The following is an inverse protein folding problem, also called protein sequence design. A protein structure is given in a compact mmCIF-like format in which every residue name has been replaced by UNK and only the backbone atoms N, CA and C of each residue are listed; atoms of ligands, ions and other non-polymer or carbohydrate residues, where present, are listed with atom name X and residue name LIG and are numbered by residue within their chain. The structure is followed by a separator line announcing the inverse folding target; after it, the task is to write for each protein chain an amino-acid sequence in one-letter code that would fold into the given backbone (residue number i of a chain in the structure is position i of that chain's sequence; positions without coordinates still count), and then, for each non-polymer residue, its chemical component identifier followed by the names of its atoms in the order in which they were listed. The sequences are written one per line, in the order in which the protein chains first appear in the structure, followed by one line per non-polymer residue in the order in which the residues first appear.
data_IF_448523003521
#
_entry.id   IF_448523003521
#
_cell.length_a   1.000
_cell.length_b   1.000
_cell.length_c   1.000
_cell.angle_alpha   90.00
_cell.angle_beta   90.00
_cell.angle_gamma   90.00
#
_symmetry.space_group_name_H-M   'P 1'
#
loop_
_entity.id
_entity.type
_entity.pdbx_description
1 polymer ?
#
# COMPACT_ATOMS: atom_id res chain seq x y z
N UNK A 1 -2.80 -21.66 21.37
CA UNK A 1 -1.41 -20.63 21.47
C UNK A 1 -1.66 -19.59 22.45
N UNK A 2 -0.63 -19.36 23.93
CA UNK A 2 -0.64 -18.59 24.38
C UNK A 2 -0.21 -17.01 23.76
N UNK A 3 -0.92 -15.74 23.44
CA UNK A 3 -0.74 -14.50 23.15
C UNK A 3 0.69 -13.95 23.90
N UNK A 4 1.83 -14.94 23.59
CA UNK A 4 3.06 -14.35 23.81
C UNK A 4 3.56 -13.07 23.62
N UNK A 5 4.54 -12.63 24.41
CA UNK A 5 5.20 -11.10 23.51
C UNK A 5 5.74 -11.59 22.48
N UNK A 6 6.44 -12.49 22.38
CA UNK A 6 7.00 -12.92 20.68
C UNK A 6 5.78 -13.17 19.65
N UNK A 7 4.56 -13.51 19.84
CA UNK A 7 3.09 -13.31 18.32
C UNK A 7 3.00 -11.80 18.53
N UNK A 8 3.24 -10.93 19.56
CA UNK A 8 2.70 -9.53 19.06
C UNK A 8 4.38 -8.66 18.12
N UNK A 9 5.36 -9.19 18.94
CA UNK A 9 6.96 -8.41 18.12
C UNK A 9 6.58 -8.94 16.91
N UNK A 10 6.80 -10.30 16.34
CA UNK A 10 6.53 -10.80 15.02
C UNK A 10 5.65 -10.50 13.83
N UNK A 11 4.42 -10.52 15.02
CA UNK A 11 3.71 -9.78 13.46
C UNK A 11 3.26 -8.08 13.76
N UNK A 12 3.93 -7.48 14.43
CA UNK A 12 4.23 -5.65 14.31
C UNK A 12 5.39 -6.01 13.36
N UNK A 13 6.57 -6.74 13.33
CA UNK A 13 8.33 -6.30 12.51
C UNK A 13 7.76 -6.84 10.96
N UNK A 14 6.42 -8.11 10.66
CA UNK A 14 5.94 -8.13 9.64
C UNK A 14 5.04 -7.29 8.77
N UNK A 15 4.00 -6.76 9.90
CA UNK A 15 3.56 -5.18 9.68
C UNK A 15 4.04 -4.60 9.10
N UNK A 16 5.53 -4.22 9.64
CA UNK A 16 6.11 -2.94 9.22
C UNK A 16 6.99 -3.39 7.76
N UNK A 17 7.34 -4.72 7.51
CA UNK A 17 8.10 -4.71 6.22
C UNK A 17 6.80 -4.94 5.16
N UNK A 18 5.44 -5.34 5.45
CA UNK A 18 4.47 -5.37 4.83
C UNK A 18 4.05 -3.93 4.39
N UNK A 19 4.13 -2.59 5.11
CA UNK A 19 3.55 -1.75 5.06
C UNK A 19 4.70 -0.73 4.25
N UNK A 20 5.71 -1.18 3.89
CA UNK A 20 6.88 0.00 3.37
C UNK A 20 6.37 0.18 1.61
N UNK A 21 5.65 -0.58 1.19
CA UNK A 21 5.22 -0.50 -0.20
C UNK A 21 4.07 0.43 0.00
N UNK A 22 2.54 0.12 0.79
CA UNK A 22 2.01 1.42 1.33
C UNK A 22 2.15 2.97 1.63
N UNK A 23 3.62 2.43 2.43
CA UNK A 23 4.42 3.93 2.74
C UNK A 23 5.07 4.90 1.94
N UNK A 24 5.62 3.97 0.65
CA UNK A 24 6.22 4.56 -0.41
C UNK A 24 4.74 5.45 -1.33
N UNK A 25 3.59 4.48 -1.46
CA UNK A 25 2.80 4.93 -2.24
C UNK A 25 1.82 6.40 -1.54
N UNK A 26 1.67 6.42 -0.10
CA UNK A 26 1.64 7.31 0.32
C UNK A 26 2.51 8.59 0.94
N UNK A 27 3.60 8.37 0.72
CA UNK A 27 4.43 9.33 0.26
C UNK A 27 4.27 10.00 -0.80
N UNK A 28 4.07 9.21 -2.03
CA UNK A 28 3.83 9.99 -3.49
C UNK A 28 2.58 10.63 -3.90
N UNK A 29 1.61 9.94 -2.41
CA UNK A 29 0.27 10.92 -2.73
C UNK A 29 0.18 11.91 -1.82
N UNK A 30 0.43 11.90 -0.74
CA UNK A 30 1.15 13.06 0.25
C UNK A 30 2.28 14.48 -1.24
N UNK A 31 2.82 13.77 -2.07
CA UNK A 31 3.44 14.51 -2.40
C UNK A 31 2.48 15.17 -3.36
N UNK A 32 1.96 14.48 -3.96
CA UNK A 32 0.82 14.78 -5.33
C UNK A 32 -0.19 16.15 -4.57
N UNK A 33 -0.26 15.70 -3.51
CA UNK A 33 -1.58 16.68 -3.18
C UNK A 33 -1.32 17.16 -1.78
N UNK A 34 -0.16 18.48 -1.41
CA UNK A 34 0.47 18.92 -0.70
C UNK A 34 -0.61 19.19 0.63
N UNK A 35 -2.15 20.15 -0.32
CA UNK A 35 -3.14 20.63 0.42
C UNK A 35 -4.07 19.86 1.02
N UNK A 36 -3.70 18.36 1.17
CA UNK A 36 -4.62 17.25 1.39
C UNK A 36 -5.01 17.81 2.86
N UNK A 37 -6.59 17.45 3.30
CA UNK A 37 -6.96 17.93 4.50
C UNK A 37 -6.80 16.64 5.34
N UNK A 38 -6.64 16.67 6.70
CA UNK A 38 -6.26 15.80 7.73
C UNK A 38 -7.48 14.83 7.36
N UNK A 39 -8.78 14.72 7.46
CA UNK A 39 -9.92 13.47 7.06
C UNK A 39 -9.56 12.68 5.60
N UNK A 40 -9.14 13.42 4.59
CA UNK A 40 -8.40 12.79 3.60
C UNK A 40 -7.52 12.01 3.88
N UNK A 41 -6.37 12.43 4.80
CA UNK A 41 -5.16 11.82 5.15
C UNK A 41 -5.45 10.36 5.56
N UNK A 42 -6.34 10.48 6.85
CA UNK A 42 -7.11 9.34 7.44
C UNK A 42 -7.84 8.69 6.40
N UNK A 43 -8.31 8.69 5.62
CA UNK A 43 -9.28 8.08 4.85
C UNK A 43 -8.50 7.23 3.61
N UNK A 44 -7.42 7.91 3.26
CA UNK A 44 -6.47 7.28 2.17
C UNK A 44 -5.51 6.57 3.26
N UNK A 45 -4.86 6.76 4.13
CA UNK A 45 -4.01 5.44 5.36
C UNK A 45 -5.54 4.45 5.92
N UNK A 46 -6.60 4.65 5.98
CA UNK A 46 -7.45 3.81 6.50
C UNK A 46 -7.98 2.96 5.13
N UNK A 47 -7.71 2.79 4.08
CA UNK A 47 -7.82 2.33 3.24
C UNK A 47 -6.59 1.21 2.57
N UNK A 48 -5.54 1.80 2.59
CA UNK A 48 -4.45 0.77 3.21
C UNK A 48 -4.12 0.06 3.75
N UNK A 49 -4.65 0.51 5.15
CA UNK A 49 -4.40 -0.30 6.41
C UNK A 49 -5.94 -1.76 6.32
N UNK A 50 -7.14 -1.12 6.03
CA UNK A 50 -8.24 -2.20 5.39
C UNK A 50 -7.62 -3.34 4.48
N UNK A 51 -6.95 -3.11 3.10
CA UNK A 51 -6.34 -4.26 2.70
C UNK A 51 -5.57 -4.88 3.00
N UNK A 52 -4.94 -4.48 3.99
CA UNK A 52 -3.53 -4.71 4.57
C UNK A 52 -4.18 -5.71 5.76
N UNK A 53 -5.26 -5.16 6.13
CA UNK A 53 -5.99 -6.25 6.91
C UNK A 53 -6.24 -7.52 6.58
N UNK A 54 -7.28 -7.29 5.52
CA UNK A 54 -7.72 -7.75 5.13
C UNK A 54 -7.64 -9.30 3.84
N UNK A 55 -6.44 -8.49 3.42
CA UNK A 55 -5.69 -9.43 2.58
C UNK A 55 -5.03 -10.90 3.12
N UNK A 56 -4.16 -10.53 4.63
CA UNK A 56 -3.97 -12.37 4.71
C UNK A 56 -4.86 -12.91 5.42
N UNK A 57 -6.13 -11.83 5.87
CA UNK A 57 -6.69 -13.07 6.48
C UNK A 57 -7.86 -13.84 4.82
N UNK A 58 -7.76 -13.08 3.78
CA UNK A 58 -7.99 -13.79 2.77
C UNK A 58 -7.19 -14.42 2.57
N UNK A 59 -6.51 -14.91 2.49
CA UNK A 59 -4.66 -15.35 2.24
C UNK A 59 -5.19 -16.84 3.13
N UNK A 60 -5.27 -16.06 4.17
CA UNK A 60 -5.58 -17.10 5.60
C UNK A 60 -6.62 -18.34 5.02
N UNK A 61 -7.84 -17.78 4.81
CA UNK A 61 -9.12 -18.35 4.37
C UNK A 61 -8.63 -19.55 3.29
N UNK A 62 -7.90 -18.93 1.89
CA UNK A 62 -7.60 -19.45 0.84
C UNK A 62 -6.76 -20.88 1.18
N UNK A 63 -6.15 -20.90 2.23
CA UNK A 63 -4.80 -21.74 2.50
C UNK A 63 -6.21 -23.10 2.91
N UNK A 64 -7.29 -22.62 4.01
CA UNK A 64 -7.83 -23.68 4.29
C UNK A 64 -9.03 -24.05 3.49
N UNK A 65 -9.10 -23.52 2.22
CA UNK A 65 -10.34 -23.86 1.32
C UNK A 65 -10.22 -24.15 0.34
N UNK A 66 -8.81 -23.68 -0.45
CA UNK A 66 -8.40 -24.02 -1.70
C UNK A 66 -7.35 -24.16 -2.16
N UNK A 67 -6.19 -24.94 -1.52
CA UNK A 67 -5.45 -25.09 -1.55
C UNK A 67 -4.40 -25.56 -3.41
N UNK A 68 -5.51 -25.88 -4.17
CA UNK A 68 -4.73 -26.02 -5.44
C UNK A 68 -5.24 -25.13 -6.83
N UNK A 69 -6.06 -24.05 -6.37
CA UNK A 69 -6.07 -22.89 -7.56
C UNK A 69 -5.51 -21.53 -7.08
N UNK A 70 -4.85 -21.77 -5.85
CA UNK A 70 -3.90 -20.00 -6.05
C UNK A 70 -2.38 -20.11 -6.84
N UNK A 71 -1.88 -20.94 -7.05
CA UNK A 71 -0.68 -21.31 -8.13
C UNK A 71 -0.68 -20.26 -8.99
N UNK A 72 -1.72 -20.40 -9.95
CA UNK A 72 -1.98 -19.88 -11.05
C UNK A 72 -2.09 -18.32 -10.68
N UNK A 73 -2.56 -17.73 -9.82
CA UNK A 73 -3.25 -16.10 -9.99
C UNK A 73 -1.94 -15.64 -9.26
N UNK A 74 -0.77 -16.24 -8.60
CA UNK A 74 0.29 -15.76 -8.24
C UNK A 74 0.93 -14.97 -9.25
N UNK A 75 1.25 -15.60 -10.32
CA UNK A 75 1.87 -15.85 -11.26
C UNK A 75 1.39 -14.22 -12.56
N UNK A 76 0.05 -13.31 -12.21
CA UNK A 76 -0.32 -12.61 -12.75
C UNK A 76 -0.55 -11.43 -12.02
N UNK A 77 -0.49 -11.69 -10.85
CA UNK A 77 -0.55 -10.65 -9.94
C UNK A 77 0.54 -9.26 -9.48
N UNK A 78 1.99 -10.01 -10.28
CA UNK A 78 2.63 -8.54 -10.71
C UNK A 78 2.96 -7.77 -11.95
N UNK A 79 2.16 -8.34 -12.53
CA UNK A 79 1.98 -7.69 -14.03
C UNK A 79 0.37 -7.05 -13.78
N UNK A 80 -0.14 -7.10 -13.34
CA UNK A 80 -1.33 -6.68 -12.94
C UNK A 80 -0.91 -5.07 -11.77
N UNK A 81 -0.43 -5.56 -10.81
CA UNK A 81 0.67 -4.13 -10.23
C UNK A 81 1.20 -3.04 -10.69
N UNK A 82 2.24 -3.33 -11.81
CA UNK A 82 3.07 -3.20 -12.61
C UNK A 82 2.01 -1.92 -13.43
N UNK A 83 1.02 -2.15 -14.08
CA UNK A 83 0.34 -1.87 -14.78
C UNK A 83 -0.42 -0.77 -13.92
N UNK A 84 -1.09 -1.33 -12.77
CA UNK A 84 -1.79 -0.14 -12.18
C UNK A 84 -1.08 0.83 -11.56
N UNK A 85 0.37 0.39 -11.30
CA UNK A 85 0.74 1.70 -10.85
C UNK A 85 2.01 2.21 -11.60
N UNK A 86 2.10 2.00 -12.49
CA UNK A 86 2.21 2.50 -14.14
C UNK A 86 1.03 3.66 -14.48
N UNK A 87 -0.15 2.82 -14.94
CA UNK A 87 -0.64 3.89 -15.08
C UNK A 87 -1.42 4.96 -14.20
N UNK A 88 -1.14 5.03 -12.86
CA UNK A 88 -1.19 6.02 -12.10
C UNK A 88 0.24 7.13 -12.01
N UNK A 89 1.15 6.74 -12.12
CA UNK A 89 2.25 6.72 -11.77
C UNK A 89 2.23 7.73 -13.07
N UNK A 90 2.07 7.22 -14.26
CA UNK A 90 2.47 8.34 -15.89
C UNK A 90 0.96 9.47 -15.83
N UNK A 91 0.22 9.13 -15.12
CA UNK A 91 -0.97 10.01 -14.62
C UNK A 91 -0.60 11.07 -13.83
N UNK A 92 0.03 11.17 -12.93
CA UNK A 92 0.54 11.83 -12.17
C UNK A 92 1.89 12.51 -12.39
N UNK A 93 2.65 12.48 -13.45
CA UNK A 93 3.51 13.52 -13.92
C UNK A 93 3.31 13.96 -15.07
N UNK A 94 2.15 13.16 -16.03
CA UNK A 94 1.72 14.36 -17.36
C UNK A 94 0.48 15.62 -16.51
N UNK A 95 0.01 15.23 -14.85
CA UNK A 95 -0.45 16.25 -14.08
C UNK A 95 0.07 17.37 -13.65
N UNK A 96 1.58 16.90 -13.22
CA UNK A 96 2.70 17.82 -12.80
C UNK A 96 3.47 18.62 -13.92
N UNK A 97 3.37 17.94 -14.89
CA UNK A 97 3.81 18.59 -16.06
C UNK A 97 3.07 19.81 -16.57
N UNK A 98 1.65 19.57 -16.49
CA UNK A 98 0.58 20.45 -16.96
C UNK A 98 -0.06 21.94 -15.72
N UNK A 99 0.51 21.70 -14.83
CA UNK A 99 0.72 22.54 -13.38
C UNK A 99 1.50 22.66 -13.04
N UNK A 100 2.66 23.53 -13.91
CA UNK A 100 3.68 24.41 -13.54
C UNK A 100 2.84 25.36 -12.72
N UNK A 101 3.29 25.45 -11.34
CA UNK A 101 2.87 26.71 -10.82
C UNK A 101 2.30 26.36 -9.26
N UNK A 102 1.45 25.60 -9.50
CA UNK A 102 0.39 26.18 -8.00
C UNK A 102 0.51 24.71 -7.40
N UNK A 103 1.37 24.76 -5.94
CA UNK A 103 1.32 23.36 -5.38
C UNK A 103 -0.04 22.74 -4.59
N UNK A 104 -1.19 24.17 -4.99
CA UNK A 104 -2.51 22.94 -4.40
C UNK A 104 -3.54 22.69 -5.56
N UNK A 105 -2.91 23.21 -6.67
CA UNK A 105 -3.63 22.61 -7.76
C UNK A 105 -3.66 21.12 -8.35
N UNK A 106 -2.86 20.06 -7.98
CA UNK A 106 -3.32 19.21 -7.88
C UNK A 106 -4.13 18.14 -7.94
N UNK A 107 -4.89 17.66 -8.85
CA UNK A 107 -6.22 16.45 -8.91
C UNK A 107 -5.95 15.75 -7.64
N UNK A 108 -6.31 16.02 -6.47
CA UNK A 108 -5.89 15.06 -5.32
C UNK A 108 -6.68 13.31 -6.15
N UNK A 109 -6.12 12.30 -5.58
CA UNK A 109 -6.51 11.08 -6.45
C UNK A 109 -7.85 10.72 -6.11
N UNK A 110 -8.73 10.42 -6.82
CA UNK A 110 -9.87 9.54 -6.95
C UNK A 110 -10.28 8.70 -6.22
N UNK A 111 -11.69 8.07 -5.32
CA UNK A 111 -11.58 7.24 -4.54
C UNK A 111 -11.17 5.53 -5.36
N UNK A 112 -11.15 5.60 -6.58
CA UNK A 112 -11.45 4.70 -7.66
C UNK A 112 -9.59 4.35 -7.44
N UNK A 113 -8.72 5.63 -7.71
CA UNK A 113 -7.43 5.72 -7.71
C UNK A 113 -6.64 4.89 -6.74
N UNK A 114 -7.63 5.53 -5.33
CA UNK A 114 -7.22 4.88 -4.09
C UNK A 114 -7.58 3.36 -4.14
N UNK A 115 -8.65 2.77 -3.95
CA UNK A 115 -8.82 1.52 -4.47
C UNK A 115 -7.74 0.62 -4.89
N UNK A 116 -7.30 1.18 -6.20
CA UNK A 116 -6.81 0.60 -7.06
C UNK A 116 -5.47 0.27 -6.14
N UNK A 117 -4.46 1.25 -5.48
CA UNK A 117 -3.55 1.39 -5.30
C UNK A 117 -3.70 0.73 -4.06
N UNK A 118 -4.76 0.43 -3.05
CA UNK A 118 -5.02 -0.61 -1.99
C UNK A 118 -4.70 -1.93 -2.10
N UNK A 119 -5.19 -2.40 -3.61
CA UNK A 119 -5.40 -3.75 -3.56
C UNK A 119 -3.73 -3.69 -4.32
N UNK A 120 -2.88 -3.07 -5.05
CA UNK A 120 -1.69 -2.72 -5.81
C UNK A 120 -0.67 -3.40 -4.49
N UNK A 121 -0.65 -2.45 -3.70
CA UNK A 121 0.23 -2.67 -2.61
C UNK A 121 -0.09 -3.88 -1.19
N UNK A 122 -1.50 -4.39 -1.30
CA UNK A 122 -1.71 -5.58 -0.05
C UNK A 122 -2.06 -6.64 -0.86
N UNK A 123 -0.81 -6.77 -2.29
CA UNK A 123 -0.95 -8.18 -2.86
C UNK A 123 0.30 -9.56 -2.07
N UNK A 124 1.40 -8.86 -1.43
CA UNK A 124 2.42 -9.80 -0.93
C UNK A 124 1.48 -9.49 0.19
N UNK A 125 0.47 -8.48 0.89
CA UNK A 125 0.27 -9.22 2.25
C UNK A 125 -0.38 -10.37 2.42
N UNK A 126 -1.60 -10.58 0.86
CA UNK A 126 -1.85 -12.12 0.96
C UNK A 126 -1.05 -13.01 0.83
N UNK A 127 -0.15 -13.06 0.70
CA UNK A 127 1.29 -13.85 0.70
C UNK A 127 1.42 -14.58 2.64
N UNK A 128 1.34 -13.52 3.06
CA UNK A 128 1.47 -13.35 4.46
C UNK A 128 0.39 -14.81 4.96
N UNK A 129 -0.98 -14.73 4.38
CA UNK A 129 -2.32 -15.67 4.79
C UNK A 129 -1.42 -16.99 4.56
N UNK A 130 -0.37 -17.29 3.96
CA UNK A 130 0.14 -18.76 4.09
C UNK A 130 1.05 -18.69 5.01
N UNK A 131 2.01 -17.96 5.67
CA UNK A 131 2.65 -17.73 6.86
C UNK A 131 1.78 -18.30 7.86
N UNK A 132 0.83 -17.17 8.27
CA UNK A 132 0.07 -17.77 9.16
C UNK A 132 -0.98 -18.57 9.15
N UNK A 133 -0.88 -19.41 7.98
CA UNK A 133 -1.71 -20.55 8.06
C UNK A 133 -2.48 -21.84 9.26
N UNK A 134 -0.97 -21.76 9.85
CA UNK A 134 -0.65 -22.46 11.15
C UNK A 134 -1.94 -21.90 12.51
N UNK A 135 -2.06 -20.50 12.78
CA UNK A 135 -2.60 -19.58 13.18
C UNK A 135 -4.29 -20.10 13.25
N UNK A 136 -5.03 -20.04 14.32
CA UNK A 136 -6.19 -20.22 15.21
C UNK A 136 -6.98 -19.11 14.28
N UNK A 137 -8.03 -19.27 13.79
CA UNK A 137 -8.94 -18.06 13.51
C UNK A 137 -8.56 -17.12 14.66
N UNK A 138 -8.86 -16.99 15.13
CA UNK A 138 -8.67 -15.82 16.72
C UNK A 138 -7.30 -15.63 16.43
N UNK A 139 -6.30 -15.68 16.23
CA UNK A 139 -4.66 -15.50 15.87
C UNK A 139 -4.49 -15.06 14.94
N UNK A 140 -5.45 -15.35 13.80
CA UNK A 140 -5.16 -14.60 12.26
C UNK A 140 -5.47 -13.48 12.36
N UNK A 141 -6.43 -13.63 13.11
CA UNK A 141 -7.75 -12.17 12.84
C UNK A 141 -7.23 -11.28 13.74
N UNK A 142 -6.28 -11.72 14.91
CA UNK A 142 -5.54 -10.19 15.71
C UNK A 142 -4.21 -9.91 14.50
N UNK A 143 -3.27 -10.87 14.03
CA UNK A 143 -2.50 -10.47 13.49
C UNK A 143 -2.70 -9.51 12.68
N UNK A 144 -3.63 -9.84 11.84
CA UNK A 144 -4.19 -9.39 10.46
C UNK A 144 -4.35 -7.96 11.17
N UNK A 145 -5.29 -8.01 12.03
CA UNK A 145 -5.68 -6.29 12.63
C UNK A 145 -4.38 -5.79 13.03
N UNK A 146 -3.28 -6.50 14.00
CA UNK A 146 -1.91 -5.70 14.01
C UNK A 146 -1.51 -5.15 12.58
N UNK A 147 -1.28 -5.62 12.23
CA UNK A 147 -0.45 -5.48 10.60
C UNK A 147 -1.53 -4.44 9.99
N UNK A 148 -2.91 -4.18 9.64
CA UNK A 148 -3.32 -3.19 9.49
C UNK A 148 -3.33 -1.95 10.19
N UNK A 149 -3.17 -1.98 11.72
CA UNK A 149 -3.11 -0.44 12.64
C UNK A 149 -1.30 -0.28 12.40
N UNK A 150 -0.44 -1.22 12.08
CA UNK A 150 1.11 -0.53 11.63
C UNK A 150 0.96 -0.02 10.36
N UNK A 151 0.46 -0.31 9.31
CA UNK A 151 0.23 -0.26 8.10
C UNK A 151 -0.23 1.39 8.30
N UNK A 152 -1.55 1.54 9.09
CA UNK A 152 -2.21 2.65 9.27
C UNK A 152 -1.54 3.85 9.56
N UNK A 153 -0.84 3.36 10.70
CA UNK A 153 0.63 4.54 11.41
C UNK A 153 1.53 4.90 10.52
N UNK A 154 2.05 4.34 10.08
CA UNK A 154 3.43 4.14 8.77
C UNK A 154 2.62 5.23 7.68
N UNK A 155 1.40 4.52 6.86
CA UNK A 155 0.77 5.43 5.90
C UNK A 155 0.11 6.79 6.38
N UNK A 156 0.25 7.31 7.75
CA UNK A 156 -0.17 8.23 7.57
C UNK A 156 1.21 9.31 8.43
N UNK A 157 2.58 8.82 8.54
CA UNK A 157 3.54 9.33 8.72
C UNK A 157 4.14 9.18 7.21
N UNK A 158 4.16 8.71 6.15
CA UNK A 158 4.33 8.74 4.49
C UNK A 158 3.63 9.96 3.81
N UNK A 159 2.23 9.92 4.14
CA UNK A 159 1.52 11.02 3.86
C UNK A 159 1.46 12.45 4.29
N UNK A 160 2.10 12.38 5.64
CA UNK A 160 2.44 13.87 6.00
C UNK A 160 4.04 14.46 5.99
N UNK A 161 4.88 13.38 5.62
CA UNK A 161 6.37 13.21 4.93
C UNK A 161 6.09 14.07 3.71
N UNK A 162 5.44 13.53 2.94
CA UNK A 162 4.86 13.65 1.43
C UNK A 162 4.21 15.03 1.43
N UNK A 163 3.66 15.20 1.84
CA UNK A 163 2.98 16.67 2.12
C UNK A 163 3.43 17.88 2.59
N UNK A 164 4.47 17.71 3.35
CA UNK A 164 5.75 18.53 4.04
C UNK A 164 6.38 18.99 2.85
N UNK A 165 7.23 17.69 2.38
CA UNK A 165 7.70 17.60 0.83
C UNK A 165 7.22 18.53 -0.40
N UNK A 166 6.22 17.96 -0.72
CA UNK A 166 5.47 18.94 -1.63
C UNK A 166 5.06 19.82 -1.67
N UNK A 167 4.57 20.84 -0.24
CA UNK A 167 4.67 22.00 -0.04
C UNK A 167 6.03 23.05 -0.32
N UNK A 168 7.08 21.71 -0.12
CA UNK A 168 8.70 22.81 -0.34
C UNK A 168 9.03 22.95 -1.75
N UNK A 169 8.85 21.60 -2.57
CA UNK A 169 8.73 21.24 -4.07
C UNK A 169 7.77 21.81 -4.96
N UNK A 170 6.97 22.55 -5.02
CA UNK A 170 6.01 23.45 -5.93
C UNK A 170 5.88 22.91 -6.73
N UNK A 171 4.99 22.59 -7.70
CA UNK A 171 5.63 22.28 -9.00
C UNK A 171 5.84 20.88 -9.93
N UNK A 172 7.16 20.74 -8.97
CA UNK A 172 7.92 19.16 -8.65
C UNK A 172 6.90 18.05 -8.52
N UNK A 173 6.46 18.16 -7.54
CA UNK A 173 5.88 17.29 -6.25
C UNK A 173 5.31 15.67 -6.92
N UNK A 174 3.98 16.71 -8.19
CA UNK A 174 3.70 15.31 -8.73
C UNK A 174 4.72 14.59 -9.70
N UNK A 175 5.59 15.02 -10.41
CA UNK A 175 6.11 14.30 -11.54
C UNK A 175 7.43 13.30 -10.47
N UNK A 176 7.73 13.65 -9.06
CA UNK A 176 8.44 12.91 -8.46
C UNK A 176 7.87 11.44 -7.41
N UNK A 177 6.26 12.22 -7.19
CA UNK A 177 4.88 10.51 -6.86
C UNK A 177 5.41 9.96 -7.92
N UNK A 178 4.64 10.38 -9.04
CA UNK A 178 5.03 9.95 -10.17
C UNK A 178 6.12 9.10 -10.33
N UNK A 179 7.28 9.33 -10.78
CA UNK A 179 8.27 8.76 -10.83
C UNK A 179 8.05 7.57 -9.17
N UNK A 180 8.39 7.68 -8.36
CA UNK A 180 8.06 6.75 -6.98
C UNK A 180 7.41 6.08 -7.46
N UNK A 181 6.17 6.15 -8.09
CA UNK A 181 4.98 4.80 -8.22
C UNK A 181 5.35 3.97 -9.57
N UNK A 182 5.94 4.42 -10.02
CA UNK A 182 6.33 3.48 -11.25
C UNK A 182 7.31 2.74 -10.96
N UNK A 183 8.82 3.15 -10.13
CA UNK A 183 9.73 2.71 -9.44
C UNK A 183 9.48 1.48 -8.64
N UNK A 184 8.35 1.82 -8.20
CA UNK A 184 7.73 0.90 -7.25
C UNK A 184 7.22 -0.70 -8.38
N UNK A 185 6.11 -0.33 -9.26
CA UNK A 185 5.65 -1.24 -9.91
C UNK A 185 6.70 -1.90 -10.57
N UNK A 186 8.09 -1.26 -10.75
CA UNK A 186 8.92 -2.15 -11.67
C UNK A 186 9.87 -3.19 -10.49
N UNK A 187 9.94 -2.43 -9.26
CA UNK A 187 10.39 -3.82 -7.98
C UNK A 187 9.47 -4.47 -7.82
N UNK A 188 8.61 -4.45 -7.78
CA UNK A 188 7.01 -5.37 -7.12
C UNK A 188 7.42 -6.68 -9.04
N UNK A 189 7.70 -6.56 -10.20
CA UNK A 189 7.76 -7.16 -11.31
C UNK A 189 8.89 -8.17 -11.37
N UNK A 190 9.77 -6.96 -10.98
CA UNK A 190 11.32 -8.23 -10.90
C UNK A 190 11.43 -8.71 -9.45
N UNK A 191 11.15 -8.37 -8.22
CA UNK A 191 11.15 -9.41 -7.03
C UNK A 191 10.23 -10.33 -7.28
N UNK A 192 9.23 -10.28 -8.41
CA UNK A 192 8.07 -11.71 -8.22
C UNK A 192 9.23 -12.42 -9.31
N UNK A 193 10.17 -12.20 -10.01
CA UNK A 193 10.89 -13.37 -10.58
C UNK A 193 11.92 -13.87 -10.37
N UNK A 194 12.41 -13.30 -8.65
CA UNK A 194 13.40 -14.05 -8.08
C UNK A 194 13.29 -14.64 -6.90
#
# INVERSE_FOLDING_TARGET
MKFGITFFISNILLGVGLAMDAFSVSLANGLNEPCMRKRKMCGVAGTFAFFQAFMPLTGWICVHTMLQYFKAFGVLIPWIALALLGYIGVSMICEGVKNEGDACSGKGIGLWGLFIQGIATSIDALSVGFVISDYDFTSALLASLLIGLVTFVICMIGLFIGRKAGMKFAGKAGILGGVILILIGIEICVSSRL
#
